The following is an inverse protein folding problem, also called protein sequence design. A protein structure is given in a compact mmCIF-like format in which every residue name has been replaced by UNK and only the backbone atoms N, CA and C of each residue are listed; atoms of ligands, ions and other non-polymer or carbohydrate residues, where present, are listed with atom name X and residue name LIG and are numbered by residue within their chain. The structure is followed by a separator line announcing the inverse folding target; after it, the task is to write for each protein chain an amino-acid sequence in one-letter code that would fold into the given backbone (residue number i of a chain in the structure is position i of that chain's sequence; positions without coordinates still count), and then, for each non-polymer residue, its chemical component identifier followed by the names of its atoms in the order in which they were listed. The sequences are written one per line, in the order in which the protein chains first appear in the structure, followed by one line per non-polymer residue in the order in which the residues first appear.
data_IF_232685476018
#
_entry.id   IF_232685476018
#
_cell.length_a   1.000
_cell.length_b   1.000
_cell.length_c   1.000
_cell.angle_alpha   90.00
_cell.angle_beta   90.00
_cell.angle_gamma   90.00
#
_symmetry.space_group_name_H-M   'P 1'
#
loop_
_entity.id
_entity.type
_entity.pdbx_description
1 polymer ?
#
# COMPACT_ATOMS: atom_id res chain seq x y z
N UNK A 1 -12.76 19.66 10.73
CA UNK A 1 -12.78 17.96 10.91
C UNK A 1 -11.54 18.28 11.64
N UNK A 2 -11.54 17.42 12.79
CA UNK A 2 -10.57 16.59 13.80
C UNK A 2 -9.00 16.82 13.44
N UNK A 3 -8.31 16.96 13.46
CA UNK A 3 -6.55 16.54 13.69
C UNK A 3 -5.95 15.86 12.95
N UNK A 4 -6.06 15.82 11.24
CA UNK A 4 -5.21 14.64 10.55
C UNK A 4 -4.03 15.53 10.02
N UNK A 5 -3.08 15.52 10.32
CA UNK A 5 -2.12 16.53 10.12
C UNK A 5 -1.37 15.63 9.09
N UNK A 6 -1.35 16.33 7.56
CA UNK A 6 -0.62 15.09 6.59
C UNK A 6 0.79 15.69 6.21
N UNK A 7 1.63 15.17 6.64
CA UNK A 7 3.31 15.45 6.85
C UNK A 7 3.85 14.82 5.48
N UNK A 8 3.17 14.28 4.56
CA UNK A 8 3.46 13.84 2.91
C UNK A 8 3.74 14.88 1.77
N UNK A 9 4.49 15.01 0.94
CA UNK A 9 5.40 16.41 0.60
C UNK A 9 5.30 15.12 -1.32
N UNK A 10 4.75 16.07 -2.35
CA UNK A 10 5.11 15.57 -3.63
C UNK A 10 6.29 14.56 -3.69
N UNK A 11 6.25 13.98 -4.50
CA UNK A 11 7.57 12.95 -4.61
C UNK A 11 7.82 12.06 -3.46
N UNK A 12 7.01 12.14 -2.32
CA UNK A 12 6.65 10.87 -1.23
C UNK A 12 5.94 9.89 -1.66
N UNK A 13 5.93 8.28 -1.14
CA UNK A 13 5.02 7.22 -1.56
C UNK A 13 4.21 7.11 0.22
N UNK A 14 2.98 6.54 -0.68
CA UNK A 14 2.48 5.62 0.60
C UNK A 14 1.97 4.29 0.03
N UNK A 15 2.45 3.77 1.24
CA UNK A 15 1.94 2.50 1.09
C UNK A 15 0.53 1.88 2.06
N UNK A 16 -0.18 1.35 1.16
CA UNK A 16 -1.43 1.49 1.68
C UNK A 16 -1.93 0.14 1.61
N UNK A 17 -2.22 -0.40 2.94
CA UNK A 17 -2.43 -1.59 3.13
C UNK A 17 -3.82 -2.04 4.05
N UNK A 18 -4.53 -3.20 3.23
CA UNK A 18 -6.02 -3.08 3.45
C UNK A 18 -6.72 -4.23 2.66
N UNK A 19 -6.91 -5.68 3.91
CA UNK A 19 -7.11 -6.59 3.24
C UNK A 19 -8.35 -6.88 2.80
N UNK A 20 -9.46 -6.10 2.84
CA UNK A 20 -10.45 -5.87 1.87
C UNK A 20 -10.59 -4.78 0.96
N UNK A 21 -9.39 -3.76 0.96
CA UNK A 21 -9.52 -2.65 0.06
C UNK A 21 -10.52 -1.64 0.58
N UNK A 22 -11.22 -1.79 1.69
CA UNK A 22 -12.72 -0.71 1.97
C UNK A 22 -12.61 -0.14 3.62
N UNK A 23 -10.97 -0.15 4.44
CA UNK A 23 -11.07 0.39 5.16
C UNK A 23 -11.53 1.85 5.38
N UNK A 24 -12.39 2.84 6.02
CA UNK A 24 -11.98 3.99 5.55
C UNK A 24 -10.98 4.99 5.63
N UNK A 25 -10.49 4.92 6.46
CA UNK A 25 -9.27 5.20 7.23
C UNK A 25 -8.11 5.02 6.24
N UNK A 26 -7.90 3.90 5.54
CA UNK A 26 -6.80 3.99 4.39
C UNK A 26 -7.40 4.05 3.27
N UNK A 27 -8.56 4.64 2.86
CA UNK A 27 -8.99 5.31 1.55
C UNK A 27 -9.12 6.87 1.92
N UNK A 28 -9.63 7.31 3.18
CA UNK A 28 -9.09 8.99 3.44
C UNK A 28 -7.38 9.05 3.18
N UNK A 29 -6.68 8.07 3.63
CA UNK A 29 -5.00 8.42 3.31
C UNK A 29 -4.62 8.28 2.26
N UNK A 30 -5.26 7.44 0.98
CA UNK A 30 -4.77 7.43 -0.06
C UNK A 30 -5.43 8.27 -0.85
N UNK A 31 -6.94 8.78 -0.82
CA UNK A 31 -7.29 10.12 -1.22
C UNK A 31 -6.20 11.23 -0.94
N UNK A 32 -5.87 11.38 0.06
CA UNK A 32 -4.92 12.58 0.89
C UNK A 32 -3.62 12.77 0.02
N UNK A 33 -3.23 11.21 -0.39
CA UNK A 33 -1.81 11.34 -0.41
C UNK A 33 -1.80 11.67 -2.39
N UNK A 34 -3.15 11.23 -3.23
CA UNK A 34 -3.67 11.30 -4.08
C UNK A 34 -3.20 13.07 -4.48
N UNK A 35 -4.31 13.75 -3.22
CA UNK A 35 -4.28 15.33 -3.55
C UNK A 35 -2.97 15.90 -3.49
N UNK A 36 -1.77 15.16 -2.45
CA UNK A 36 -0.55 15.76 -2.61
C UNK A 36 0.09 15.72 -3.67
N UNK A 37 0.01 14.66 -4.87
CA UNK A 37 0.65 14.26 -5.64
C UNK A 37 1.91 13.23 -5.42
N UNK A 38 1.47 12.59 -4.18
CA UNK A 38 2.27 11.06 -3.77
C UNK A 38 1.69 10.10 -4.56
N UNK A 39 2.64 9.37 -4.85
CA UNK A 39 2.48 7.74 -5.62
C UNK A 39 2.09 7.23 -4.37
N UNK A 40 0.67 6.29 -4.66
CA UNK A 40 0.32 5.30 -3.86
C UNK A 40 -0.03 3.80 -4.38
N UNK A 41 1.15 2.92 -3.33
CA UNK A 41 1.43 0.99 -4.01
C UNK A 41 0.22 0.78 -2.70
N UNK A 42 -0.65 -0.17 -3.22
CA UNK A 42 -1.62 -1.35 -2.42
C UNK A 42 -1.06 -2.26 -2.19
N UNK A 43 -1.37 -3.21 -1.45
CA UNK A 43 -1.74 -4.36 -0.49
C UNK A 43 -2.94 -4.48 -0.35
N UNK A 44 -3.67 -5.26 -1.44
CA UNK A 44 -5.10 -5.58 -1.07
C UNK A 44 -5.32 -6.85 -1.19
N UNK A 45 -6.20 -7.64 -0.68
CA UNK A 45 -7.17 -8.55 -1.00
C UNK A 45 -8.78 -8.54 -1.44
N UNK A 46 -9.20 -9.96 -1.63
CA UNK A 46 -10.75 -9.84 -2.23
C UNK A 46 -10.36 -9.61 -3.84
N UNK A 47 -11.33 -8.24 -4.35
CA UNK A 47 -11.78 -7.77 -5.55
C UNK A 47 -10.37 -6.19 -5.53
N UNK A 48 -10.03 -6.20 -4.33
CA UNK A 48 -8.94 -4.84 -3.95
C UNK A 48 -9.78 -3.53 -3.60
N UNK A 49 -10.92 -4.11 -3.13
CA UNK A 49 -12.31 -3.21 -2.97
C UNK A 49 -12.16 -1.76 -3.79
N UNK A 50 -12.63 -0.44 -3.04
CA UNK A 50 -12.59 0.83 -3.15
C UNK A 50 -10.78 1.17 -3.60
N UNK A 51 -10.30 0.90 -2.36
CA UNK A 51 -8.56 0.94 -2.83
C UNK A 51 -7.83 1.03 -3.87
N UNK A 52 -8.05 -0.17 -4.57
CA UNK A 52 -7.70 -0.70 -5.77
C UNK A 52 -7.74 0.53 -7.10
N UNK A 53 -8.71 1.44 -6.77
CA UNK A 53 -9.17 2.62 -8.27
C UNK A 53 -8.12 4.06 -7.47
N UNK A 54 -7.92 3.33 -6.49
CA UNK A 54 -6.52 5.21 -5.92
C UNK A 54 -5.47 4.34 -6.23
N UNK A 55 -4.85 3.24 -6.30
CA UNK A 55 -3.74 3.18 -6.18
C UNK A 55 -2.60 2.96 -7.59
N UNK A 56 -1.81 3.62 -7.87
CA UNK A 56 -0.66 3.18 -8.80
C UNK A 56 -0.50 2.19 -8.99
N UNK A 57 -0.11 1.22 -8.11
CA UNK A 57 0.19 0.04 -8.24
C UNK A 57 -0.57 -1.03 -7.10
N UNK A 58 -0.69 -1.77 -7.46
CA UNK A 58 -1.35 -3.11 -6.54
C UNK A 58 -0.92 -4.57 -6.88
N UNK A 59 -0.47 -4.65 -5.21
CA UNK A 59 -0.15 -6.07 -4.78
C UNK A 59 -1.78 -6.60 -4.02
N UNK A 60 -2.60 -7.44 -4.92
CA UNK A 60 -3.76 -8.08 -4.94
C UNK A 60 -3.49 -9.54 -4.57
N UNK A 61 -3.97 -9.66 -3.24
CA UNK A 61 -3.79 -11.22 -2.83
C UNK A 61 -5.54 -11.90 -3.21
N UNK A 62 -5.31 -12.55 -4.36
CA UNK A 62 -6.58 -13.42 -5.09
C UNK A 62 -7.62 -14.24 -3.84
N UNK A 63 -7.72 -13.75 -2.31
CA UNK A 63 -8.16 -14.57 -1.29
C UNK A 63 -9.77 -14.07 -0.86
N UNK A 64 -10.79 -14.61 -1.05
CA UNK A 64 -12.07 -14.24 -0.64
C UNK A 64 -12.23 -14.59 0.80
N UNK A 65 -11.70 -15.61 1.47
CA UNK A 65 -12.09 -15.60 2.43
C UNK A 65 -11.61 -14.87 3.91
N UNK A 66 -11.36 -15.34 5.27
CA UNK A 66 -10.32 -14.40 6.12
C UNK A 66 -9.76 -13.64 5.58
N UNK A 67 -9.72 -12.25 6.66
CA UNK A 67 -8.48 -11.73 6.40
C UNK A 67 -6.94 -12.04 6.62
N UNK A 68 -6.73 -12.97 7.33
CA UNK A 68 -5.63 -13.99 8.06
C UNK A 68 -4.65 -14.17 7.28
N UNK A 69 -5.28 -14.84 5.80
CA UNK A 69 -4.02 -15.52 4.81
C UNK A 69 -3.97 -14.65 3.89
N UNK A 70 -4.70 -13.17 3.81
CA UNK A 70 -4.09 -11.85 3.03
C UNK A 70 -3.18 -11.30 3.58
N UNK A 71 -3.79 -11.56 4.79
CA UNK A 71 -2.47 -10.58 5.58
C UNK A 71 -0.44 -11.28 5.54
N UNK A 72 -1.40 -12.82 5.59
CA UNK A 72 0.04 -13.50 5.59
C UNK A 72 0.49 -13.73 4.23
N UNK A 73 0.07 -13.14 3.24
CA UNK A 73 0.67 -12.87 2.18
C UNK A 73 1.37 -11.49 2.01
N UNK A 74 0.82 -10.39 2.71
CA UNK A 74 0.96 -8.95 2.68
C UNK A 74 2.18 -8.73 3.28
N UNK A 75 2.56 -9.70 4.52
CA UNK A 75 4.14 -9.58 5.21
C UNK A 75 5.25 -10.28 4.40
N UNK A 76 4.86 -11.30 3.45
CA UNK A 76 5.44 -11.24 2.42
C UNK A 76 6.09 -10.75 1.46
N UNK A 77 5.16 -10.24 0.79
CA UNK A 77 5.31 -9.00 -0.34
C UNK A 77 6.43 -7.89 0.71
N UNK A 78 5.89 -7.64 1.96
CA UNK A 78 6.75 -6.72 2.86
C UNK A 78 7.94 -6.74 2.62
N UNK A 79 8.85 -8.22 3.21
CA UNK A 79 10.00 -8.64 3.08
C UNK A 79 10.68 -8.96 1.81
N UNK A 80 9.66 -9.01 0.84
CA UNK A 80 10.47 -9.30 -0.47
C UNK A 80 10.50 -7.54 -1.00
N UNK A 81 9.49 -6.62 -0.79
CA UNK A 81 10.27 -5.55 -1.16
C UNK A 81 11.42 -4.54 -0.51
N UNK A 82 11.71 -4.90 1.05
CA UNK A 82 12.62 -4.81 1.50
C UNK A 82 14.34 -5.23 1.01
N UNK A 83 13.91 -6.53 0.96
CA UNK A 83 15.14 -7.53 -0.09
C UNK A 83 15.57 -6.42 -1.58
N UNK A 84 14.39 -6.41 -2.21
CA UNK A 84 14.37 -5.40 -3.30
C UNK A 84 15.16 -4.47 -3.25
N UNK A 85 14.54 -3.75 -2.35
CA UNK A 85 14.85 -2.12 -1.85
C UNK A 85 16.81 -2.23 -1.62
N UNK A 86 16.72 -2.78 -0.63
CA UNK A 86 18.20 -3.45 -0.47
C UNK A 86 19.36 -3.34 -1.71
N UNK A 87 18.61 -4.54 -2.84
CA UNK A 87 19.51 -4.62 -3.52
C UNK A 87 19.77 -3.83 -4.74
N UNK A 88 18.57 -2.58 -5.18
CA UNK A 88 18.55 -1.44 -5.64
C UNK A 88 19.20 -0.10 -4.95
N UNK A 89 19.55 -0.41 -3.89
CA UNK A 89 19.99 0.83 -3.39
C UNK A 89 21.08 0.49 -2.81
N UNK A 90 21.66 -0.63 -2.73
CA UNK A 90 23.18 -0.77 -2.15
C UNK A 90 23.29 -2.23 -3.28
N UNK A 91 23.45 -2.05 -4.46
CA UNK A 91 24.18 -3.27 -5.13
C UNK A 91 25.48 -3.41 -4.72
N UNK A 92 25.87 -4.81 -4.44
CA UNK A 92 27.02 -5.31 -3.87
C UNK A 92 27.94 -5.27 -4.90
N UNK A 93 29.31 -4.27 -4.57
CA UNK A 93 29.77 -4.30 -5.64
C UNK A 93 30.82 -5.89 -5.59
N UNK A 94 30.48 -5.96 -7.10
CA UNK A 94 30.66 -7.39 -7.72
C UNK A 94 32.72 -6.82 -7.92
#
# INVERSE_FOLDING_TARGET
ANGQQHIGRPADVLLAISTSGNSPNVLNAAEAAKALGMQVIGLTGKDGGRLAGLCDVEIRVPHFGFADRIQEVHIKAIHIMILLIEELMFPSAS
#
